data_IF_404253328045
#
_entry.id   IF_404253328045
#
_cell.length_a   1.000
_cell.length_b   1.000
_cell.length_c   1.000
_cell.angle_alpha   90.00
_cell.angle_beta   90.00
_cell.angle_gamma   90.00
#
_symmetry.space_group_name_H-M   'P 1'
#
loop_
_entity.id
_entity.type
_entity.pdbx_description
1 polymer ?
#
# COMPACT_ATOMS: atom_id res chain seq x y z
N UNK A 1 -1.71 -19.36 -12.53
CA UNK A 1 -2.93 -18.20 -13.70
C UNK A 1 -2.14 -18.69 -15.02
N UNK A 2 -2.99 -19.12 -15.68
CA UNK A 2 -3.16 -18.80 -17.43
C UNK A 2 -3.71 -17.93 -17.67
N UNK A 3 -3.31 -17.31 -18.53
CA UNK A 3 -4.04 -16.35 -19.34
C UNK A 3 -3.85 -16.87 -21.02
N UNK A 4 -4.62 -16.26 -21.81
CA UNK A 4 -4.77 -16.93 -23.31
C UNK A 4 -3.13 -16.63 -23.88
N UNK A 5 -2.47 -17.95 -24.34
CA UNK A 5 -1.05 -18.45 -24.48
C UNK A 5 -0.21 -18.66 -23.72
N UNK A 6 -0.58 -18.44 -22.56
CA UNK A 6 0.25 -17.97 -21.66
C UNK A 6 0.51 -18.52 -20.31
N UNK A 7 0.84 -19.34 -19.27
CA UNK A 7 0.79 -19.39 -18.38
C UNK A 7 2.07 -18.52 -17.65
N UNK A 8 1.82 -17.69 -16.62
CA UNK A 8 2.26 -16.88 -16.05
C UNK A 8 2.68 -17.09 -14.68
N UNK A 9 2.14 -18.07 -13.76
CA UNK A 9 2.44 -18.55 -12.72
C UNK A 9 1.57 -20.06 -12.69
N UNK A 10 2.91 -20.43 -12.84
CA UNK A 10 2.73 -22.21 -12.44
C UNK A 10 3.45 -22.66 -11.10
N UNK A 11 2.46 -23.07 -10.16
CA UNK A 11 2.62 -24.09 -8.94
C UNK A 11 3.61 -22.89 -8.13
N UNK A 12 2.99 -21.24 -7.88
CA UNK A 12 3.76 -20.78 -6.63
C UNK A 12 3.05 -20.99 -5.47
N UNK A 13 4.15 -21.12 -4.44
CA UNK A 13 3.69 -21.44 -3.16
C UNK A 13 4.46 -20.48 -2.36
N UNK A 14 4.26 -20.31 -1.36
CA UNK A 14 5.10 -19.23 -0.23
C UNK A 14 3.41 -19.08 0.89
N UNK A 15 4.27 -18.95 1.69
CA UNK A 15 3.93 -18.11 3.17
C UNK A 15 4.87 -17.06 3.52
N UNK A 16 3.71 -16.17 4.38
CA UNK A 16 4.74 -14.91 4.69
C UNK A 16 3.92 -15.17 6.53
N UNK A 17 4.90 -14.79 7.67
CA UNK A 17 4.27 -14.31 8.91
C UNK A 17 4.30 -13.17 9.09
N UNK A 18 3.42 -13.22 10.44
CA UNK A 18 3.18 -11.87 10.86
C UNK A 18 4.50 -10.99 11.59
N UNK A 19 4.33 -9.64 10.91
CA UNK A 19 5.39 -8.93 11.54
C UNK A 19 7.05 -9.31 10.27
N UNK A 20 6.41 -10.24 9.39
CA UNK A 20 8.05 -11.11 8.41
C UNK A 20 7.83 -9.59 7.20
N UNK A 21 8.72 -8.94 6.62
CA UNK A 21 8.93 -8.40 5.95
C UNK A 21 9.72 -9.12 5.02
N UNK A 22 8.63 -9.96 3.52
CA UNK A 22 8.85 -11.13 2.79
C UNK A 22 9.27 -10.17 1.27
N UNK A 23 10.46 -10.49 0.46
CA UNK A 23 10.79 -9.62 -0.46
C UNK A 23 10.32 -10.72 -1.50
N UNK A 24 10.08 -10.27 -2.56
CA UNK A 24 9.29 -11.15 -3.71
C UNK A 24 10.25 -10.79 -4.90
N UNK A 25 11.76 -11.53 -5.10
CA UNK A 25 12.39 -11.37 -5.96
C UNK A 25 12.17 -12.40 -7.21
N UNK A 26 12.80 -11.64 -8.39
CA UNK A 26 12.98 -12.32 -9.92
C UNK A 26 13.17 -11.56 -11.06
N UNK A 27 13.03 -12.02 -12.30
CA UNK A 27 13.45 -10.94 -13.35
C UNK A 27 12.58 -10.66 -13.85
N UNK A 28 12.23 -9.39 -14.88
CA UNK A 28 11.18 -8.99 -15.63
C UNK A 28 10.18 -10.19 -15.93
N UNK A 29 9.11 -10.50 -16.13
CA UNK A 29 8.28 -11.62 -16.86
C UNK A 29 8.23 -12.82 -15.88
N UNK A 30 8.75 -12.94 -14.83
CA UNK A 30 8.92 -14.21 -13.38
C UNK A 30 7.65 -14.26 -13.20
N UNK A 31 6.47 -13.56 -13.56
CA UNK A 31 5.19 -13.69 -12.61
C UNK A 31 4.94 -12.70 -11.49
N UNK A 32 5.52 -11.89 -10.97
CA UNK A 32 5.28 -11.03 -9.59
C UNK A 32 4.47 -10.47 -10.18
N UNK A 33 4.31 -9.52 -10.85
CA UNK A 33 3.38 -8.35 -10.84
C UNK A 33 2.02 -9.36 -11.20
N UNK A 34 2.10 -10.48 -11.89
CA UNK A 34 0.81 -11.66 -11.82
C UNK A 34 0.39 -12.03 -10.35
N UNK A 35 1.49 -12.61 -9.89
CA UNK A 35 0.99 -13.18 -8.32
C UNK A 35 0.23 -11.74 -7.26
N UNK A 36 0.77 -10.50 -7.74
CA UNK A 36 0.31 -9.32 -7.01
C UNK A 36 -0.94 -9.03 -7.41
N UNK A 37 -1.22 -9.20 -8.58
CA UNK A 37 -2.76 -8.60 -9.15
C UNK A 37 -3.43 -9.49 -8.73
N UNK A 38 -3.22 -10.83 -8.23
CA UNK A 38 -4.24 -12.17 -8.39
C UNK A 38 -4.44 -11.97 -6.49
N UNK A 39 -3.33 -11.57 -5.57
CA UNK A 39 -3.45 -11.13 -4.26
C UNK A 39 -4.43 -9.91 -4.20
N UNK A 40 -4.38 -9.32 -4.88
CA UNK A 40 -4.90 -8.06 -4.79
C UNK A 40 -6.40 -8.33 -5.59
N UNK A 41 -6.56 -9.96 -6.11
CA UNK A 41 -7.65 -9.76 -6.58
C UNK A 41 -8.62 -9.23 -7.92
N UNK A 42 -7.29 -8.42 -8.61
CA UNK A 42 -7.39 -7.98 -10.10
C UNK A 42 -7.82 -9.03 -11.22
N UNK A 43 -6.42 -10.49 -10.58
CA UNK A 43 -6.96 -11.05 -11.18
C UNK A 43 -7.42 -12.52 -10.78
N UNK A 44 -8.41 -12.98 -11.08
CA UNK A 44 -9.09 -14.32 -10.64
C UNK A 44 -7.73 -15.69 -10.72
N UNK A 45 -7.39 -16.51 -9.55
CA UNK A 45 -6.44 -17.35 -9.60
C UNK A 45 -7.23 -18.62 -10.83
N UNK A 46 -6.28 -19.41 -11.44
CA UNK A 46 -7.03 -20.69 -12.07
C UNK A 46 -7.57 -21.35 -11.08
N UNK A 47 -8.66 -22.48 -11.44
CA UNK A 47 -9.12 -23.69 -10.15
C UNK A 47 -7.62 -24.53 -9.36
N UNK A 48 -8.16 -24.58 -8.43
CA UNK A 48 -7.23 -25.55 -7.78
C UNK A 48 -6.21 -25.00 -6.68
N UNK A 49 -6.28 -23.46 -6.76
CA UNK A 49 -5.46 -22.44 -5.92
C UNK A 49 -6.17 -22.84 -4.74
N UNK A 50 -5.24 -22.57 -3.35
CA UNK A 50 -5.85 -22.72 -2.04
C UNK A 50 -4.99 -21.39 -1.30
N UNK A 51 -5.86 -20.83 -0.76
CA UNK A 51 -4.92 -19.44 -0.16
C UNK A 51 -5.58 -19.44 1.33
N UNK A 52 -4.82 -18.83 2.39
CA UNK A 52 -5.22 -19.21 3.75
C UNK A 52 -4.53 -17.85 4.39
N UNK A 53 -5.24 -17.45 5.14
CA UNK A 53 -5.15 -16.05 6.00
C UNK A 53 -5.33 -16.32 7.69
N UNK A 54 -4.18 -15.92 8.39
CA UNK A 54 -5.06 -16.54 9.96
C UNK A 54 -5.62 -18.13 10.07
N UNK A 55 -5.21 -19.09 9.25
CA UNK A 55 -5.34 -20.47 9.19
C UNK A 55 -7.27 -20.33 9.02
N UNK A 56 -7.62 -19.26 8.14
CA UNK A 56 -8.50 -19.44 7.69
C UNK A 56 -8.38 -19.76 6.09
N UNK A 57 -9.04 -20.59 5.45
CA UNK A 57 -9.39 -20.20 3.53
C UNK A 57 -10.29 -18.54 3.66
N UNK A 58 -9.04 -18.65 3.02
CA UNK A 58 -8.95 -16.84 1.85
C UNK A 58 -9.31 -17.25 0.49
N UNK A 59 -11.36 -16.61 0.13
CA UNK A 59 -11.17 -16.43 -1.49
C UNK A 59 -11.03 -15.48 -1.91
N UNK A 60 -9.59 -15.40 -2.29
CA UNK A 60 -9.21 -14.53 -3.08
C UNK A 60 -9.98 -14.72 -4.84
N UNK A 61 -10.46 -13.67 -4.67
CA UNK A 61 -11.97 -13.27 -5.83
C UNK A 61 -11.82 -11.73 -6.01
N UNK A 62 -11.14 -11.19 -5.07
CA UNK A 62 -12.01 -10.01 -5.95
C UNK A 62 -11.19 -8.68 -4.96
N UNK A 63 -11.20 -7.94 -5.34
CA UNK A 63 -10.53 -6.29 -4.89
C UNK A 63 -11.24 -5.82 -3.61
N UNK A 64 -12.84 -6.17 -3.73
CA UNK A 64 -13.59 -6.09 -2.09
C UNK A 64 -13.04 -7.06 -1.15
N UNK A 65 -13.01 -8.64 -1.48
CA UNK A 65 -12.11 -9.66 -0.51
C UNK A 65 -10.85 -8.83 0.07
N UNK A 66 -9.86 -8.45 -1.11
CA UNK A 66 -8.95 -8.77 -0.46
C UNK A 66 -8.78 -7.40 0.56
N UNK A 67 -9.18 -6.09 0.39
CA UNK A 67 -9.78 -5.02 0.54
C UNK A 67 -10.63 -4.96 2.41
N UNK A 68 -11.30 -6.46 2.56
CA UNK A 68 -12.27 -6.65 3.64
C UNK A 68 -10.93 -8.14 4.57
N UNK A 69 -10.35 -8.48 3.92
CA UNK A 69 -9.36 -9.34 4.78
C UNK A 69 -8.10 -8.40 5.03
N UNK A 70 -8.06 -7.15 4.90
CA UNK A 70 -6.91 -6.11 5.45
C UNK A 70 -5.74 -6.13 4.39
N UNK A 71 -5.91 -6.74 3.05
CA UNK A 71 -5.07 -6.62 2.51
C UNK A 71 -4.87 -4.94 1.68
N UNK A 72 -3.24 -4.34 1.42
CA UNK A 72 -3.30 -3.15 0.92
C UNK A 72 -2.11 -3.22 -0.19
N UNK A 73 -2.09 -2.38 -0.64
CA UNK A 73 -1.44 -2.14 -1.81
C UNK A 73 -0.88 -0.23 -1.89
N UNK A 74 0.53 -0.32 -1.95
CA UNK A 74 0.70 0.79 -2.79
C UNK A 74 1.93 0.11 -4.12
N UNK A 75 1.40 0.73 -5.27
CA UNK A 75 1.77 0.76 -6.82
C UNK A 75 2.63 1.32 -7.46
N UNK A 76 3.21 1.05 -8.20
CA UNK A 76 4.21 1.66 -8.45
C UNK A 76 4.12 3.17 -8.92
N UNK A 77 2.85 3.42 -9.52
CA UNK A 77 2.34 4.46 -9.60
C UNK A 77 1.61 4.75 -8.31
N UNK A 78 2.07 5.76 -7.44
CA UNK A 78 1.45 5.81 -6.31
C UNK A 78 0.39 6.32 -6.04
N UNK A 79 -0.93 7.27 -7.39
CA UNK A 79 -1.64 7.23 -7.10
C UNK A 79 -2.55 8.58 -6.28
N UNK A 80 -0.73 9.30 -6.03
CA UNK A 80 -1.38 10.88 -5.18
C UNK A 80 -1.27 12.08 -6.10
N UNK A 81 -2.50 13.19 -5.89
CA UNK A 81 -2.46 14.04 -6.74
C UNK A 81 -1.48 15.42 -6.29
N UNK A 82 -0.28 15.16 -7.30
CA UNK A 82 0.82 15.91 -6.79
C UNK A 82 0.55 17.28 -6.56
N UNK A 83 -0.43 18.20 -7.08
CA UNK A 83 -1.08 19.55 -6.99
C UNK A 83 -1.59 19.63 -5.52
N UNK A 84 -1.96 18.98 -4.53
CA UNK A 84 -2.65 19.03 -3.35
C UNK A 84 -1.88 18.91 -2.52
N UNK A 85 -1.89 18.85 -0.96
CA UNK A 85 -1.23 18.96 0.11
C UNK A 85 -1.08 17.40 0.67
N UNK A 86 -0.30 16.85 1.52
CA UNK A 86 -0.48 15.90 1.68
C UNK A 86 -1.69 15.23 2.98
N UNK A 87 -1.98 16.58 3.73
CA UNK A 87 -3.38 16.37 4.10
C UNK A 87 -4.36 16.04 3.57
N UNK A 88 -4.35 16.62 2.62
CA UNK A 88 -5.55 16.56 0.96
C UNK A 88 -5.39 15.01 0.64
N UNK A 89 -4.02 14.74 -0.39
CA UNK A 89 -3.82 13.18 -0.65
C UNK A 89 -4.40 11.79 0.27
N UNK A 90 -4.48 12.49 1.75
CA UNK A 90 -4.43 11.53 2.58
C UNK A 90 -6.22 11.26 2.93
N UNK A 91 -6.87 12.77 2.87
CA UNK A 91 -7.72 13.00 2.76
C UNK A 91 -9.36 12.33 1.49
N UNK A 92 -8.71 11.94 0.55
CA UNK A 92 -9.27 11.81 -0.52
C UNK A 92 -9.75 9.85 -0.30
N UNK A 93 -9.16 9.25 0.39
CA UNK A 93 -9.04 8.22 0.31
C UNK A 93 -10.65 8.02 2.04
N UNK A 94 -10.21 8.91 2.75
CA UNK A 94 -11.67 8.66 3.88
C UNK A 94 -12.79 9.68 4.20
N UNK A 95 -12.20 10.62 3.62
CA UNK A 95 -13.07 11.84 3.68
C UNK A 95 -12.65 12.53 4.71
N UNK A 96 -13.13 14.19 4.85
CA UNK A 96 -12.23 15.08 6.12
C UNK A 96 -13.51 14.89 6.86
N UNK A 97 -12.57 14.74 8.41
CA UNK A 97 -13.15 15.36 9.46
C UNK A 97 -14.24 16.38 9.41
N UNK A 98 -15.25 16.47 9.39
CA UNK A 98 -16.01 17.60 9.59
C UNK A 98 -16.58 18.14 11.53
N UNK A 99 -16.14 19.27 11.64
CA UNK A 99 -17.19 20.04 12.38
C UNK A 99 -18.42 20.39 12.31
N UNK A 100 -18.81 21.06 13.41
CA UNK A 100 -20.76 21.41 13.23
C UNK A 100 -20.81 22.49 12.10
N UNK A 101 -21.74 22.84 11.17
CA UNK A 101 -22.30 22.98 10.11
C UNK A 101 -21.47 21.99 8.61
N UNK A 102 -20.50 21.22 8.80
CA UNK A 102 -19.65 20.58 7.44
C UNK A 102 -18.69 21.14 6.95
N UNK A 103 -18.16 22.01 8.04
CA UNK A 103 -16.72 22.89 7.92
C UNK A 103 -15.67 21.45 7.83
N UNK A 104 -14.54 21.50 7.03
CA UNK A 104 -13.34 20.62 7.40
C UNK A 104 -12.95 20.79 8.72
N UNK A 105 -12.38 20.54 9.71
CA UNK A 105 -11.22 20.83 10.42
C UNK A 105 -10.36 20.65 10.02
N UNK A 106 -9.51 21.53 9.71
CA UNK A 106 -8.07 21.43 8.86
C UNK A 106 -7.33 20.87 9.96
N UNK A 107 -7.33 21.97 11.40
CA UNK A 107 -6.23 21.79 12.36
C UNK A 107 -6.63 20.28 12.74
N UNK A 108 -7.21 19.35 12.84
CA UNK A 108 -7.28 18.18 12.87
C UNK A 108 -7.32 17.16 11.94
N UNK A 109 -7.07 17.61 10.76
CA UNK A 109 -6.31 17.01 9.64
C UNK A 109 -5.33 17.10 9.45
N UNK A 110 -4.34 18.22 9.82
CA UNK A 110 -3.43 18.41 9.80
C UNK A 110 -2.40 17.76 10.82
N UNK A 111 -3.34 17.78 11.87
CA UNK A 111 -2.04 17.03 12.95
C UNK A 111 -2.73 15.62 13.01
N UNK A 112 -3.45 14.93 12.22
CA UNK A 112 -3.25 13.70 12.00
C UNK A 112 -2.83 13.24 10.66
N UNK A 113 -2.46 13.65 9.78
CA UNK A 113 -1.51 13.70 8.78
C UNK A 113 -0.03 13.96 9.22
N UNK A 114 0.06 14.97 10.00
CA UNK A 114 1.56 14.68 10.22
C UNK A 114 2.07 13.67 11.26
N UNK A 115 0.93 13.19 12.04
CA UNK A 115 1.16 12.09 12.86
C UNK A 115 1.42 10.86 12.15
N UNK A 116 0.76 10.53 10.94
CA UNK A 116 0.63 9.31 10.33
C UNK A 116 2.23 9.50 9.47
N UNK A 117 2.88 10.62 8.96
CA UNK A 117 3.99 10.50 8.68
C UNK A 117 5.10 10.49 9.53
N UNK A 118 4.97 10.74 10.60
CA UNK A 118 6.20 11.10 11.79
C UNK A 118 6.05 9.22 12.07
N UNK A 119 4.97 8.63 12.68
CA UNK A 119 5.25 7.22 13.04
C UNK A 119 6.03 6.10 11.82
N UNK A 120 5.72 7.08 10.66
CA UNK A 120 6.38 6.29 9.43
C UNK A 120 7.71 6.91 9.27
N UNK A 121 8.36 7.53 10.05
CA UNK A 121 9.62 8.62 10.55
C UNK A 121 10.04 9.45 9.49
N UNK A 122 8.76 10.20 8.81
CA UNK A 122 9.10 11.42 7.92
C UNK A 122 8.70 12.39 8.85
N UNK A 123 9.52 13.47 8.78
CA UNK A 123 9.02 14.87 9.35
C UNK A 123 9.11 15.92 8.49
N UNK A 124 7.79 15.94 7.64
CA UNK A 124 7.74 16.90 6.84
C UNK A 124 6.74 17.73 6.62
N UNK A 125 6.33 19.25 6.48
CA UNK A 125 5.39 19.90 6.11
C UNK A 125 4.22 19.48 5.14
N UNK A 126 3.27 18.75 6.23
CA UNK A 126 2.38 18.08 5.75
C UNK A 126 1.42 19.18 4.69
N UNK A 127 1.00 20.43 4.43
CA UNK A 127 0.46 21.58 3.93
C UNK A 127 0.95 21.44 2.73
N UNK A 128 2.48 21.14 2.44
CA UNK A 128 2.73 21.97 1.14
C UNK A 128 2.40 20.68 0.36
N UNK A 129 2.45 20.82 -1.24
CA UNK A 129 1.77 20.41 -2.51
C UNK A 129 3.12 19.37 -2.56
N UNK A 130 2.64 18.04 -2.67
CA UNK A 130 3.09 16.63 -2.55
C UNK A 130 4.21 16.70 -3.75
N UNK A 131 3.88 17.54 -5.26
CA UNK A 131 4.91 17.54 -5.94
C UNK A 131 6.16 18.15 -5.51
N UNK A 132 6.80 18.68 -4.29
CA UNK A 132 7.35 19.91 -3.52
C UNK A 132 8.01 18.50 -2.39
N UNK A 133 8.27 16.91 -2.34
CA UNK A 133 8.14 16.67 -1.88
C UNK A 133 9.43 15.45 -2.34
N UNK A 134 10.51 14.68 -1.65
CA UNK A 134 10.89 13.65 -2.10
C UNK A 134 10.57 12.53 -2.47
N UNK A 135 11.37 11.79 -3.23
CA UNK A 135 10.68 10.51 -3.49
C UNK A 135 10.12 9.69 -2.20
N UNK A 136 11.22 9.40 -1.26
CA UNK A 136 10.88 8.77 -0.31
C UNK A 136 9.94 8.76 0.14
N UNK A 137 9.64 10.49 0.59
CA UNK A 137 8.38 11.12 1.45
C UNK A 137 7.06 10.88 0.44
N UNK A 138 7.13 11.07 -0.74
CA UNK A 138 5.70 10.61 -1.36
C UNK A 138 5.28 9.07 -1.29
N UNK A 139 6.08 8.34 -1.50
CA UNK A 139 6.24 6.78 -1.18
C UNK A 139 5.43 6.66 0.42
N UNK A 140 6.19 7.48 1.09
CA UNK A 140 5.13 7.32 2.94
C UNK A 140 4.48 8.34 2.87
N UNK A 141 3.74 9.21 1.95
CA UNK A 141 2.58 9.50 2.27
C UNK A 141 1.49 8.28 1.53
N UNK A 142 2.07 7.59 0.45
CA UNK A 142 0.84 6.66 -0.27
C UNK A 142 1.16 5.57 0.52
N UNK A 143 2.18 5.23 1.46
CA UNK A 143 2.03 4.27 2.83
C UNK A 143 1.15 4.45 4.02
N UNK A 144 0.98 5.72 3.86
CA UNK A 144 0.01 6.61 4.93
C UNK A 144 -0.93 6.48 4.72
N UNK A 145 -1.36 6.90 3.37
CA UNK A 145 -3.17 6.52 3.20
C UNK A 145 -3.42 5.14 3.01
N UNK A 146 -2.85 4.12 2.37
CA UNK A 146 -2.80 2.84 2.79
C UNK A 146 -3.03 2.50 3.49
N UNK A 147 -2.43 2.88 4.84
CA UNK A 147 -2.66 2.34 6.30
C UNK A 147 -4.02 3.24 7.06
N UNK A 148 -4.40 4.01 6.47
CA UNK A 148 -5.48 4.58 7.00
C UNK A 148 -6.56 4.13 6.15
N UNK A 149 -6.99 3.56 5.59
CA UNK A 149 -7.65 3.06 4.83
C UNK A 149 -8.38 2.02 5.41
N UNK A 150 -7.96 1.87 6.57
CA UNK A 150 -9.13 0.75 7.62
C UNK A 150 -9.17 1.39 8.75
N UNK A 151 -10.28 1.05 9.24
CA UNK A 151 -11.31 0.86 10.70
C UNK A 151 -10.90 -0.52 11.38
N UNK A 152 -10.01 -1.33 10.26
CA UNK A 152 -9.63 -2.77 10.46
C UNK A 152 -8.24 -3.09 10.55
N UNK A 153 -7.95 -3.98 11.28
CA UNK A 153 -6.49 -4.16 11.14
C UNK A 153 -5.84 -4.49 9.75
N UNK A 154 -5.12 -3.97 9.66
CA UNK A 154 -4.09 -4.28 8.38
C UNK A 154 -3.10 -5.63 8.41
N UNK A 155 -3.56 -6.74 7.39
CA UNK A 155 -3.04 -8.39 8.17
C UNK A 155 -1.65 -8.10 7.13
N UNK A 156 -2.04 -7.31 5.59
CA UNK A 156 -0.72 -7.19 4.70
C UNK A 156 -0.73 -6.18 3.47
N UNK A 157 0.54 -5.60 3.78
CA UNK A 157 0.85 -4.49 2.68
C UNK A 157 2.06 -4.77 2.41
N UNK A 158 1.63 -4.75 1.03
CA UNK A 158 2.13 -4.86 -0.39
C UNK A 158 2.61 -3.82 -1.30
N UNK A 159 4.02 -3.31 -1.31
CA UNK A 159 4.48 -2.91 -1.98
C UNK A 159 5.09 -3.09 -3.19
N UNK A 160 4.72 -2.30 -4.43
CA UNK A 160 5.12 -3.09 -6.20
C UNK A 160 6.41 -1.90 -6.42
N UNK A 161 7.41 -2.81 -6.29
CA UNK A 161 8.78 -1.66 -7.19
C UNK A 161 8.79 -0.68 -6.22
N UNK A 162 8.85 -0.38 -4.81
CA UNK A 162 8.88 1.14 -4.32
C UNK A 162 10.14 1.76 -4.13
N UNK A 163 11.03 1.06 -4.67
CA UNK A 163 12.28 1.65 -4.55
C UNK A 163 12.91 2.42 -5.87
N UNK A 164 12.28 1.64 -7.14
CA UNK A 164 12.38 1.60 -8.83
C UNK A 164 13.19 3.41 -9.17
N UNK A 165 12.75 4.02 -8.78
CA UNK A 165 13.36 5.74 -8.94
C UNK A 165 13.58 6.52 -7.70
N UNK A 166 14.02 5.61 -6.65
CA UNK A 166 14.60 6.49 -5.58
C UNK A 166 16.34 6.52 -5.40
N UNK A 167 16.54 7.68 -5.18
CA UNK A 167 18.31 7.76 -5.21
C UNK A 167 18.64 6.63 -3.39
N UNK A 168 19.83 6.13 -3.57
CA UNK A 168 19.93 5.06 -2.34
C UNK A 168 19.90 6.03 -0.81
N UNK A 169 19.76 7.15 -0.58
CA UNK A 169 19.50 7.65 0.51
C UNK A 169 18.10 7.42 0.86
N UNK A 170 17.19 7.99 -0.27
CA UNK A 170 15.96 7.62 -0.03
C UNK A 170 15.28 6.22 0.36
N UNK A 171 15.81 5.01 -0.17
CA UNK A 171 15.58 4.39 -0.45
C UNK A 171 15.64 3.70 1.46
N UNK A 172 17.27 3.99 1.87
CA UNK A 172 17.28 3.94 3.26
C UNK A 172 15.96 4.12 3.99
N UNK A 173 15.50 5.32 3.93
CA UNK A 173 14.40 6.06 4.58
C UNK A 173 13.53 5.24 4.60
N UNK A 174 12.85 4.67 3.21
CA UNK A 174 11.98 4.15 2.68
C UNK A 174 11.99 2.64 3.69
N UNK A 175 13.26 2.07 3.94
CA UNK A 175 13.29 0.83 4.52
C UNK A 175 13.32 0.92 6.01
N UNK A 176 13.51 2.09 6.27
CA UNK A 176 13.70 2.62 8.14
C UNK A 176 11.61 2.49 8.25
N UNK A 177 11.46 2.67 7.31
CA UNK A 177 9.72 3.16 7.74
C UNK A 177 9.08 2.16 7.45
N UNK A 178 9.30 0.70 6.70
CA UNK A 178 8.62 -0.40 6.74
C UNK A 178 9.04 -1.05 7.71
N UNK A 179 10.70 -0.97 8.43
CA UNK A 179 10.74 -1.45 9.57
C UNK A 179 9.67 -1.04 10.86
N UNK A 180 9.19 -0.23 10.72
CA UNK A 180 8.20 0.76 11.84
C UNK A 180 7.15 -0.08 12.06
N UNK A 181 6.79 -0.55 10.61
CA UNK A 181 5.38 -1.29 10.71
C UNK A 181 5.52 -2.75 11.28
N UNK A 182 6.59 -3.32 11.43
CA UNK A 182 6.61 -4.42 12.17
C UNK A 182 5.96 -4.47 13.38
#
# INVERSE_FOLDING_TARGET
KTFPGQVALQDATFDVEEGEVHALVGQNGSGKSTLIKVLAGFHQPDPGHNVTMNDEVFDIGSVEAAHAAGIRFVHQDLGLVEAVSTVENLALGFGYDTSFGRRINWAAETKRAKQALLDLGFDIDVRVPVAFLGGAARTGVAIARALQESDRNISILILDEPTANLPGADVDRLFDAVRRLK
#
